data_IF_720540212653
#
_entry.id   IF_720540212653
#
_cell.length_a   1.000
_cell.length_b   1.000
_cell.length_c   1.000
_cell.angle_alpha   90.00
_cell.angle_beta   90.00
_cell.angle_gamma   90.00
#
_symmetry.space_group_name_H-M   'P 1'
#
loop_
_entity.id
_entity.type
_entity.pdbx_description
1 polymer ?
#
# COMPACT_ATOMS: atom_id res chain seq x y z
N UNK A 1 -1.30 0.14 -10.43
CA UNK A 1 -1.85 1.46 -11.30
C UNK A 1 -2.19 2.85 -10.93
N UNK A 2 -3.99 1.88 -10.68
CA UNK A 2 -5.20 2.93 -10.52
C UNK A 2 -4.98 3.67 -8.72
N UNK A 3 -4.04 2.81 -8.04
CA UNK A 3 -3.99 2.78 -6.39
C UNK A 3 -2.70 4.80 -6.72
N UNK A 4 -1.69 4.20 -7.37
CA UNK A 4 -0.23 5.05 -7.55
C UNK A 4 -0.85 6.23 -7.82
N UNK A 5 -1.64 6.53 -9.25
CA UNK A 5 -2.46 7.93 -10.00
C UNK A 5 -3.46 8.14 -9.16
N UNK A 6 -4.01 7.72 -8.62
CA UNK A 6 -5.33 7.91 -7.51
C UNK A 6 -6.26 7.98 -9.05
N UNK A 7 -6.35 7.27 -10.00
CA UNK A 7 -7.42 7.36 -11.08
C UNK A 7 -7.95 5.64 -10.77
N UNK A 8 -9.42 6.14 -11.28
CA UNK A 8 -10.57 5.01 -11.35
C UNK A 8 -9.29 3.62 -11.96
N UNK A 9 -9.88 2.33 -11.85
CA UNK A 9 -9.49 1.07 -12.36
C UNK A 9 -10.26 1.09 -13.92
N UNK A 10 -9.24 1.32 -15.13
CA UNK A 10 -9.70 1.14 -16.22
C UNK A 10 -10.52 -0.33 -16.49
N UNK A 11 -9.95 -1.38 -15.65
CA UNK A 11 -10.37 -2.70 -15.85
C UNK A 11 -11.60 -3.49 -14.70
N UNK A 12 -12.71 -3.50 -14.87
CA UNK A 12 -12.81 -4.42 -13.93
C UNK A 12 -12.60 -5.71 -13.68
N UNK A 13 -11.68 -6.09 -12.63
CA UNK A 13 -11.13 -7.19 -12.42
C UNK A 13 -12.47 -7.89 -11.47
N UNK A 14 -13.08 -8.86 -11.69
CA UNK A 14 -13.86 -10.14 -10.94
C UNK A 14 -12.87 -10.31 -9.83
N UNK A 15 -13.41 -9.90 -8.80
CA UNK A 15 -12.09 -10.15 -7.09
C UNK A 15 -13.40 -10.81 -6.91
N UNK A 16 -14.58 -11.25 -7.14
CA UNK A 16 -15.73 -11.04 -6.25
C UNK A 16 -16.83 -12.26 -6.52
N UNK A 17 -16.61 -12.73 -8.14
CA UNK A 17 -17.32 -14.03 -8.00
C UNK A 17 -16.29 -14.86 -6.75
N UNK A 18 -17.10 -15.77 -6.09
CA UNK A 18 -16.10 -16.97 -5.68
C UNK A 18 -16.13 -17.93 -6.90
N UNK A 19 -14.86 -17.41 -8.07
CA UNK A 19 -14.61 -18.51 -8.61
C UNK A 19 -13.53 -19.24 -7.83
N UNK A 20 -13.81 -20.37 -8.28
CA UNK A 20 -13.30 -21.65 -7.42
C UNK A 20 -11.68 -21.67 -7.86
N UNK A 21 -11.02 -21.06 -7.51
CA UNK A 21 -9.63 -20.93 -6.86
C UNK A 21 -9.31 -21.75 -5.47
N UNK A 22 -9.82 -22.94 -5.78
CA UNK A 22 -10.18 -24.10 -5.10
C UNK A 22 -9.59 -25.01 -6.00
N UNK A 23 -8.42 -24.35 -6.76
CA UNK A 23 -7.18 -25.71 -7.13
C UNK A 23 -6.05 -25.59 -6.41
N UNK A 24 -5.72 -26.36 -5.41
CA UNK A 24 -4.45 -26.04 -4.65
C UNK A 24 -2.93 -25.94 -5.42
N UNK A 25 -3.20 -26.00 -6.69
CA UNK A 25 -1.64 -25.95 -7.39
C UNK A 25 -1.47 -24.76 -7.57
N UNK A 26 -2.33 -24.11 -8.45
CA UNK A 26 -2.42 -22.91 -8.78
C UNK A 26 -2.27 -21.75 -8.05
N UNK A 27 -2.32 -21.94 -6.29
CA UNK A 27 -2.31 -21.09 -5.35
C UNK A 27 -0.81 -20.98 -5.23
N UNK A 28 -0.06 -22.16 -5.36
CA UNK A 28 1.42 -22.78 -4.84
C UNK A 28 2.20 -21.69 -6.12
N UNK A 29 1.71 -21.88 -7.79
CA UNK A 29 2.66 -20.85 -8.78
C UNK A 29 2.82 -20.01 -9.10
N UNK A 30 1.67 -18.91 -8.95
CA UNK A 30 1.43 -17.94 -8.82
C UNK A 30 1.77 -17.54 -7.73
N UNK A 31 1.27 -17.77 -6.70
CA UNK A 31 1.34 -17.31 -4.66
C UNK A 31 2.47 -16.88 -4.64
N UNK A 32 3.61 -17.97 -5.42
CA UNK A 32 5.10 -18.04 -5.09
C UNK A 32 5.44 -17.67 -5.83
N UNK A 33 5.62 -17.03 -6.93
CA UNK A 33 6.10 -16.25 -8.22
C UNK A 33 5.54 -14.66 -7.62
N UNK A 34 3.91 -14.32 -7.14
CA UNK A 34 3.89 -12.90 -6.79
C UNK A 34 4.76 -12.58 -5.31
N UNK A 35 4.97 -13.76 -4.50
CA UNK A 35 5.54 -13.48 -3.51
C UNK A 35 6.95 -13.05 -3.57
N UNK A 36 7.34 -13.77 -4.23
CA UNK A 36 8.96 -13.67 -5.06
C UNK A 36 9.38 -12.63 -5.75
N UNK A 37 8.43 -12.01 -6.28
CA UNK A 37 8.26 -10.52 -7.74
C UNK A 37 8.01 -9.37 -6.78
N UNK A 38 7.04 -9.27 -5.69
CA UNK A 38 6.59 -8.22 -5.08
C UNK A 38 6.52 -9.04 -3.53
N UNK A 39 6.62 -9.62 -3.29
CA UNK A 39 7.43 -9.65 -1.40
C UNK A 39 5.26 -9.79 -1.00
N UNK A 40 4.69 -9.41 -2.14
CA UNK A 40 3.33 -8.79 -1.45
C UNK A 40 2.16 -10.02 -2.41
N UNK A 41 1.96 -10.76 -1.00
CA UNK A 41 0.43 -11.73 -0.99
C UNK A 41 -0.75 -11.78 -1.86
N UNK A 42 -1.01 -12.88 -2.39
CA UNK A 42 -2.18 -12.19 -3.52
C UNK A 42 -3.88 -11.64 -2.86
N UNK A 43 -4.24 -11.93 -0.94
CA UNK A 43 -4.93 -11.05 -0.53
C UNK A 43 -5.09 -10.13 -0.80
N UNK A 44 -3.54 -9.11 -0.27
CA UNK A 44 -3.40 -7.61 -0.46
C UNK A 44 -3.72 -7.22 -1.73
N UNK A 45 -3.32 -7.69 -2.77
CA UNK A 45 -3.94 -7.44 -4.37
C UNK A 45 -4.99 -7.23 -4.43
N UNK A 46 -5.99 -8.28 -3.84
CA UNK A 46 -7.19 -8.28 -3.91
C UNK A 46 -7.92 -7.78 -3.58
N UNK A 47 -7.64 -7.71 -2.11
CA UNK A 47 -8.14 -6.09 -1.17
C UNK A 47 -7.74 -4.32 -1.48
N UNK A 48 -6.79 -4.39 -2.31
CA UNK A 48 -6.43 -2.97 -3.62
C UNK A 48 -7.24 -2.65 -4.89
N UNK A 49 -7.22 -4.12 -5.49
CA UNK A 49 -8.48 -4.26 -6.16
C UNK A 49 -9.87 -3.53 -5.83
N UNK A 50 -10.23 -4.09 -4.44
CA UNK A 50 -11.72 -4.29 -4.00
C UNK A 50 -11.95 -2.22 -3.97
N UNK A 51 -11.08 -2.30 -3.21
CA UNK A 51 -11.19 -0.85 -2.63
C UNK A 51 -11.10 0.11 -4.22
N UNK A 52 -10.15 -0.18 -4.74
CA UNK A 52 -10.23 0.09 -6.17
C UNK A 52 -11.34 0.33 -6.44
N UNK A 53 -11.92 -0.67 -6.96
CA UNK A 53 -13.38 -0.42 -7.41
C UNK A 53 -14.66 0.21 -6.49
N UNK A 54 -14.69 0.09 -4.89
CA UNK A 54 -15.15 0.54 -4.63
C UNK A 54 -15.50 2.27 -5.00
N UNK A 55 -13.79 3.06 -4.87
CA UNK A 55 -13.74 4.50 -5.35
C UNK A 55 -13.96 4.97 -6.34
N UNK A 56 -14.12 4.03 -7.56
CA UNK A 56 -14.75 4.05 -8.84
C UNK A 56 -16.35 4.28 -8.98
N UNK A 57 -16.69 4.01 -7.55
CA UNK A 57 -18.37 4.13 -8.00
C UNK A 57 -18.59 2.65 -8.49
N UNK A 58 -17.83 1.99 -9.10
CA UNK A 58 -18.20 0.60 -9.88
C UNK A 58 -19.16 -0.31 -9.18
N UNK A 59 -19.60 -0.22 -7.57
CA UNK A 59 -20.23 -0.89 -7.07
C UNK A 59 -21.18 0.13 -5.77
N UNK A 60 -22.01 -1.09 -5.54
CA UNK A 60 -23.10 -0.21 -4.47
C UNK A 60 -22.51 0.04 -3.27
N UNK A 61 -22.62 0.80 -2.58
CA UNK A 61 -21.38 1.44 -1.42
C UNK A 61 -22.33 0.93 0.07
N UNK A 62 -21.99 -0.72 0.06
CA UNK A 62 -22.23 -1.38 1.43
C UNK A 62 -21.76 -1.18 2.58
N UNK A 63 -22.44 -1.33 4.09
CA UNK A 63 -21.31 -1.23 4.45
C UNK A 63 -20.98 -2.80 5.71
N UNK A 64 -21.50 -3.83 5.00
CA UNK A 64 -21.50 -5.31 4.87
C UNK A 64 -20.04 -5.53 4.62
N UNK A 65 -20.10 -5.01 3.44
CA UNK A 65 -18.90 -5.27 2.37
C UNK A 65 -17.44 -4.81 3.18
N UNK A 66 -17.28 -3.48 3.98
CA UNK A 66 -16.88 -2.94 4.82
C UNK A 66 -15.95 -3.90 5.91
N UNK A 67 -16.84 -4.49 6.48
CA UNK A 67 -16.95 -4.99 8.04
C UNK A 67 -16.42 -6.63 7.61
N UNK A 68 -16.69 -7.38 6.77
CA UNK A 68 -15.58 -8.08 5.74
C UNK A 68 -14.39 -7.93 5.60
N UNK A 69 -14.34 -6.93 4.71
CA UNK A 69 -13.16 -6.33 4.00
C UNK A 69 -11.69 -6.27 5.50
N UNK A 70 -12.05 -5.69 6.48
CA UNK A 70 -12.04 -4.94 7.66
C UNK A 70 -11.03 -6.28 8.65
N UNK A 71 -12.38 -7.53 8.62
CA UNK A 71 -11.87 -9.12 9.35
C UNK A 71 -10.87 -9.92 8.33
N UNK A 72 -11.19 -9.68 7.29
CA UNK A 72 -10.08 -9.95 6.12
C UNK A 72 -9.04 -10.04 6.46
N UNK A 73 -8.65 -8.64 6.39
CA UNK A 73 -7.23 -7.91 6.18
C UNK A 73 -6.21 -8.12 7.50
N UNK A 74 -7.64 -8.58 8.68
CA UNK A 74 -7.14 -8.38 10.10
C UNK A 74 -6.43 -10.37 10.34
N UNK A 75 -7.48 -11.03 9.49
CA UNK A 75 -7.44 -12.62 9.56
C UNK A 75 -6.36 -13.12 9.38
N UNK A 76 -5.53 -12.29 8.22
CA UNK A 76 -4.60 -12.92 7.51
C UNK A 76 -3.61 -13.65 8.46
N UNK A 77 -3.02 -15.08 7.80
CA UNK A 77 -1.77 -15.34 8.13
C UNK A 77 -1.06 -15.66 6.85
N UNK A 78 0.39 -15.62 7.24
CA UNK A 78 1.57 -15.37 5.73
C UNK A 78 2.49 -16.95 6.46
N UNK A 79 2.25 -17.71 5.19
CA UNK A 79 2.87 -18.69 4.78
C UNK A 79 4.39 -18.21 5.63
N UNK A 80 5.02 -19.59 6.37
CA UNK A 80 6.04 -19.21 6.98
C UNK A 80 7.21 -20.92 5.95
N UNK A 81 8.18 -19.93 5.11
CA UNK A 81 9.30 -21.01 4.69
C UNK A 81 10.03 -21.21 5.66
N UNK A 82 10.42 -22.65 6.43
CA UNK A 82 11.18 -23.43 7.79
C UNK A 82 12.18 -22.99 6.73
N UNK A 83 12.63 -23.17 5.75
CA UNK A 83 14.05 -23.66 4.60
C UNK A 83 14.93 -22.14 5.05
N UNK A 84 14.22 -21.24 4.98
CA UNK A 84 14.83 -19.79 5.18
C UNK A 84 15.40 -19.71 6.50
N UNK A 85 16.83 -19.41 6.21
CA UNK A 85 17.43 -18.47 7.84
C UNK A 85 16.86 -17.54 8.21
N UNK A 86 16.84 -17.51 10.22
CA UNK A 86 16.15 -16.88 10.63
C UNK A 86 16.30 -15.56 10.75
N UNK A 87 16.90 -14.68 10.03
CA UNK A 87 17.40 -13.50 9.47
C UNK A 87 16.38 -13.25 8.29
N UNK A 88 16.62 -13.88 7.44
CA UNK A 88 15.45 -14.04 5.78
C UNK A 88 14.26 -14.00 6.39
N UNK A 89 13.50 -14.88 7.12
CA UNK A 89 12.25 -15.03 7.57
C UNK A 89 11.89 -14.04 8.61
N UNK A 90 12.89 -13.36 9.43
CA UNK A 90 12.05 -12.24 10.14
C UNK A 90 12.40 -10.65 9.22
N UNK A 91 12.91 -10.97 8.13
CA UNK A 91 13.06 -9.54 7.09
C UNK A 91 11.45 -9.85 6.21
N UNK A 92 11.55 -10.86 5.75
CA UNK A 92 10.04 -11.59 4.93
C UNK A 92 8.87 -10.99 5.60
N UNK A 93 8.82 -11.76 7.12
CA UNK A 93 7.77 -11.34 7.43
C UNK A 93 7.35 -9.61 7.86
N UNK A 94 8.68 -9.01 8.12
CA UNK A 94 8.35 -7.49 8.59
C UNK A 94 7.73 -7.15 6.84
N UNK A 95 8.41 -7.46 5.96
CA UNK A 95 7.62 -7.23 4.39
C UNK A 95 5.90 -7.31 4.61
N UNK A 96 6.08 -8.93 4.22
CA UNK A 96 4.41 -9.25 4.55
C UNK A 96 3.60 -8.04 5.20
N UNK A 97 3.85 -8.36 6.79
CA UNK A 97 3.04 -7.40 7.15
C UNK A 97 3.32 -5.98 7.46
N UNK A 98 3.71 -5.25 6.91
CA UNK A 98 4.23 -3.79 6.37
C UNK A 98 2.99 -3.63 5.13
N UNK A 99 2.70 -4.65 3.96
CA UNK A 99 1.77 -4.68 3.42
C UNK A 99 0.29 -5.07 4.02
N UNK A 100 0.35 -5.65 4.95
CA UNK A 100 -1.03 -5.62 5.55
C UNK A 100 -1.51 -4.28 6.45
N UNK A 101 -0.31 -3.92 7.15
CA UNK A 101 -0.76 -2.40 7.46
C UNK A 101 -1.54 -1.04 6.20
N UNK A 102 -0.55 -1.49 5.00
CA UNK A 102 -0.44 -0.53 4.21
C UNK A 102 -2.34 -0.90 3.77
N UNK A 103 -2.85 -2.11 3.51
CA UNK A 103 -3.57 -2.77 2.96
C UNK A 103 -5.07 -2.06 4.29
N UNK A 104 -4.82 -1.95 5.43
CA UNK A 104 -5.56 -1.53 6.35
C UNK A 104 -6.27 -0.14 6.35
N UNK A 105 -4.12 1.12 6.28
CA UNK A 105 -4.69 2.80 5.72
C UNK A 105 -5.47 2.89 4.38
N UNK A 106 -5.07 2.05 3.65
CA UNK A 106 -5.86 2.21 2.31
C UNK A 106 -7.06 2.00 2.49
N UNK A 107 -7.88 0.80 3.17
CA UNK A 107 -9.16 0.36 3.58
C UNK A 107 -10.07 1.77 3.99
N UNK A 108 -9.50 1.96 5.67
CA UNK A 108 -9.85 3.79 6.20
C UNK A 108 -9.77 4.43 5.49
N UNK A 109 -8.50 5.25 4.53
CA UNK A 109 -8.81 6.34 4.11
C UNK A 109 -9.22 6.29 3.13
N UNK A 110 -8.74 5.09 2.45
CA UNK A 110 -9.91 5.31 0.66
C UNK A 110 -11.05 4.90 0.62
N UNK A 111 -11.72 3.96 1.47
CA UNK A 111 -13.26 3.60 1.30
C UNK A 111 -14.05 3.75 2.58
N UNK A 112 -13.17 4.16 3.65
CA UNK A 112 -14.07 4.60 4.69
C UNK A 112 -14.39 6.24 5.13
N UNK A 113 -13.74 6.87 3.92
CA UNK A 113 -12.67 8.22 4.21
C UNK A 113 -12.51 8.86 5.53
N UNK A 114 -11.95 8.18 6.14
CA UNK A 114 -11.38 8.41 7.38
C UNK A 114 -9.85 9.50 7.03
N UNK A 115 -9.65 9.92 7.94
CA UNK A 115 -8.35 10.72 7.96
C UNK A 115 -7.33 10.41 8.40
N UNK A 116 -6.20 11.11 8.15
CA UNK A 116 -4.92 10.48 9.13
C UNK A 116 -4.80 10.59 10.25
N UNK A 117 -5.97 10.91 11.16
CA UNK A 117 -5.98 11.06 12.48
C UNK A 117 -6.96 9.85 13.47
N UNK A 118 -7.45 8.93 12.75
CA UNK A 118 -7.85 8.09 12.90
C UNK A 118 -6.66 7.33 13.90
N UNK A 119 -6.83 6.97 15.46
CA UNK A 119 -5.98 6.13 16.10
C UNK A 119 -5.65 4.59 15.47
N UNK A 120 -6.43 3.95 14.36
CA UNK A 120 -6.52 2.91 13.79
C UNK A 120 -5.48 3.35 12.46
N UNK A 121 -5.45 4.33 11.66
CA UNK A 121 -4.30 5.10 10.44
C UNK A 121 -3.11 5.03 11.20
N UNK A 122 -3.34 5.69 12.12
CA UNK A 122 -1.75 6.09 13.10
C UNK A 122 -1.10 5.10 13.79
N UNK A 123 -2.04 3.76 14.41
CA UNK A 123 -1.34 2.66 14.89
C UNK A 123 -0.67 2.02 13.27
N UNK A 124 -1.31 1.74 12.05
CA UNK A 124 -1.28 1.22 11.06
C UNK A 124 0.64 1.74 10.43
N UNK A 125 0.32 3.18 10.51
CA UNK A 125 1.63 3.91 9.94
C UNK A 125 2.95 3.84 11.11
N UNK A 126 2.14 3.22 12.36
CA UNK A 126 3.44 3.44 13.15
C UNK A 126 4.41 2.09 12.98
N UNK A 127 3.38 1.06 12.68
CA UNK A 127 3.61 -0.19 12.98
C UNK A 127 4.61 -0.43 11.09
N UNK A 128 4.14 -0.07 9.76
CA UNK A 128 5.17 0.18 9.12
C UNK A 128 6.34 1.28 9.22
N UNK A 129 6.42 1.66 9.88
CA UNK A 129 7.35 2.33 10.06
C UNK A 129 8.68 1.27 10.77
N UNK A 130 7.91 0.79 11.94
CA UNK A 130 8.90 -0.10 12.63
C UNK A 130 9.68 -1.00 11.63
N UNK A 131 8.25 -1.85 11.15
CA UNK A 131 8.94 -2.72 10.11
C UNK A 131 9.86 -2.61 9.25
N UNK A 132 9.63 -1.21 8.35
CA UNK A 132 10.94 -1.43 7.68
C UNK A 132 11.84 -0.48 8.07
N UNK A 133 11.84 -0.39 9.39
CA UNK A 133 13.41 0.11 10.20
C UNK A 133 14.06 -1.81 10.44
N UNK A 134 13.16 -2.31 10.39
CA UNK A 134 14.20 -3.92 10.75
C UNK A 134 14.69 -4.45 9.08
N UNK A 135 14.17 -3.52 8.25
CA UNK A 135 14.96 -4.10 6.97
C UNK A 135 16.21 -3.86 6.85
N UNK A 136 17.66 -4.57 6.90
CA UNK A 136 18.62 -4.20 6.02
C UNK A 136 18.52 -2.75 4.98
N UNK A 137 19.55 -2.02 5.02
CA UNK A 137 19.69 -1.21 3.81
C UNK A 137 20.22 -1.98 2.61
N UNK A 138 20.36 -1.50 1.56
CA UNK A 138 21.02 -2.30 0.24
C UNK A 138 20.22 -3.56 -0.13
N UNK A 139 19.12 -3.98 0.77
CA UNK A 139 18.46 -5.39 0.98
C UNK A 139 17.76 -5.49 -0.41
N UNK A 140 17.54 -7.00 -0.68
CA UNK A 140 16.75 -7.04 -1.91
C UNK A 140 15.34 -6.73 -1.92
N UNK A 141 14.68 -7.08 -0.59
CA UNK A 141 13.58 -6.75 0.23
C UNK A 141 13.25 -5.27 0.05
N UNK A 142 14.00 -4.32 0.37
CA UNK A 142 13.95 -2.67 0.15
C UNK A 142 12.85 -2.69 -0.35
N UNK A 143 12.89 -3.44 -2.24
CA UNK A 143 12.06 -2.92 -3.34
C UNK A 143 10.96 -3.67 -3.32
N UNK A 144 10.38 -4.42 -2.17
CA UNK A 144 9.29 -4.96 -1.65
C UNK A 144 8.20 -3.85 -0.62
N UNK A 145 9.04 -2.83 -0.46
CA UNK A 145 8.33 -2.27 1.28
C UNK A 145 8.20 -0.87 0.42
N UNK A 146 8.21 -0.36 -1.08
CA UNK A 146 8.12 0.98 -1.74
C UNK A 146 6.61 0.99 -1.69
N UNK A 147 5.82 0.25 -1.90
CA UNK A 147 4.09 0.60 -1.93
C UNK A 147 3.52 0.71 -0.37
N UNK A 148 3.81 -0.18 0.49
CA UNK A 148 3.50 0.32 1.59
C UNK A 148 4.25 1.44 2.10
N UNK A 149 4.97 1.92 2.13
CA UNK A 149 5.84 3.17 1.99
C UNK A 149 5.78 4.52 1.64
N UNK A 150 5.31 4.26 0.79
CA UNK A 150 4.26 5.10 -0.10
C UNK A 150 2.80 5.17 0.77
N UNK A 151 2.05 4.26 0.80
CA UNK A 151 0.73 3.99 1.68
C UNK A 151 1.03 5.06 2.74
N UNK A 152 1.68 4.32 3.93
CA UNK A 152 1.97 5.08 5.55
C UNK A 152 2.50 6.03 5.16
N UNK A 153 3.56 6.77 4.26
CA UNK A 153 3.68 8.17 4.10
C UNK A 153 2.46 9.16 3.30
N UNK A 154 1.61 8.64 2.91
CA UNK A 154 0.58 9.42 2.80
C UNK A 154 0.03 10.00 4.04
N UNK A 155 -0.36 8.80 4.76
CA UNK A 155 -0.85 9.07 6.25
C UNK A 155 -0.04 9.53 7.53
N UNK A 156 1.31 9.77 7.37
CA UNK A 156 2.33 9.77 7.61
C UNK A 156 1.90 11.31 8.31
N UNK A 157 1.74 11.64 9.97
CA UNK A 157 1.75 13.14 10.56
C UNK A 157 3.20 13.55 11.20
N UNK A 158 3.63 12.11 12.05
CA UNK A 158 4.80 12.47 12.72
C UNK A 158 5.84 12.48 11.79
N UNK A 159 7.06 13.77 12.32
CA UNK A 159 8.14 13.56 11.30
C UNK A 159 8.93 12.98 11.58
N UNK A 160 9.10 12.31 12.78
CA UNK A 160 9.82 10.56 12.99
C UNK A 160 9.45 9.95 11.54
N UNK A 161 8.14 9.43 11.37
CA UNK A 161 7.93 8.63 10.82
C UNK A 161 8.15 9.05 8.99
N UNK A 162 7.61 10.34 8.95
CA UNK A 162 7.74 10.84 7.74
C UNK A 162 9.92 10.59 7.14
N UNK A 163 10.41 10.89 7.86
CA UNK A 163 12.11 9.98 7.52
C UNK A 163 12.18 8.76 7.53
N UNK A 164 11.77 7.77 8.20
CA UNK A 164 12.66 6.62 7.81
C UNK A 164 11.09 6.01 5.98
N UNK A 165 10.02 6.01 6.61
CA UNK A 165 9.53 6.40 5.29
C UNK A 165 10.25 6.68 4.07
N UNK A 166 10.34 8.34 3.77
CA UNK A 166 11.32 8.88 3.17
C UNK A 166 12.78 8.34 2.85
N UNK A 167 13.22 7.93 3.75
CA UNK A 167 15.00 7.00 3.78
C UNK A 167 14.71 6.09 2.97
N UNK A 168 13.82 5.09 3.17
CA UNK A 168 13.37 3.72 2.44
C UNK A 168 12.61 4.08 1.32
N UNK A 169 12.39 4.69 1.00
CA UNK A 169 11.83 5.06 -0.73
C UNK A 169 13.01 5.51 -1.08
N UNK A 170 13.44 6.42 -0.95
CA UNK A 170 14.66 7.13 -1.54
C UNK A 170 15.79 6.01 -1.62
N UNK A 171 16.18 5.14 -0.90
CA UNK A 171 17.37 3.90 -1.14
C UNK A 171 16.67 3.08 -1.77
N UNK A 172 15.41 2.85 -2.41
CA UNK A 172 15.10 1.35 -2.74
C UNK A 172 14.95 1.27 -4.37
N UNK A 173 15.62 2.33 -5.02
CA UNK A 173 16.25 2.68 -6.18
C UNK A 173 15.34 2.03 -7.25
N UNK A 174 14.29 2.30 -7.18
CA UNK A 174 13.03 1.83 -8.39
C UNK A 174 13.49 2.54 -9.68
N UNK A 175 14.43 1.49 -10.26
CA UNK A 175 14.54 1.94 -11.64
C UNK A 175 13.59 1.00 -12.22
N UNK A 176 13.08 1.10 -13.06
CA UNK A 176 11.99 0.22 -14.65
C UNK A 176 10.71 -0.76 -13.70
N UNK A 177 10.10 -0.58 -12.33
CA UNK A 177 9.56 -1.86 -12.15
C UNK A 177 8.23 -0.80 -12.44
N UNK A 178 7.55 0.15 -12.08
CA UNK A 178 6.19 0.58 -11.95
C UNK A 178 5.71 1.78 -13.06
N UNK A 179 6.32 2.09 -13.89
CA UNK A 179 6.76 2.87 -14.95
C UNK A 179 6.71 4.26 -13.95
N UNK A 180 7.53 4.64 -12.89
CA UNK A 180 7.75 6.14 -12.48
C UNK A 180 9.32 5.71 -11.79
N UNK A 181 9.85 6.68 -11.87
CA UNK A 181 11.07 6.61 -11.07
C UNK A 181 11.02 6.82 -9.59
N UNK A 182 11.74 6.01 -8.70
CA UNK A 182 11.23 5.89 -6.99
C UNK A 182 11.59 7.34 -6.78
N UNK A 183 12.09 8.58 -7.27
CA UNK A 183 12.23 10.00 -7.35
C UNK A 183 10.92 10.49 -7.07
N UNK A 184 9.72 10.07 -8.08
CA UNK A 184 8.84 10.83 -8.44
C UNK A 184 7.59 10.44 -6.89
N UNK A 185 7.98 9.47 -6.71
CA UNK A 185 7.20 8.84 -5.05
C UNK A 185 7.55 9.74 -3.81
N UNK A 186 8.59 9.63 -3.40
CA UNK A 186 9.49 11.13 -2.85
C UNK A 186 8.65 12.21 -2.67
N UNK A 187 9.27 12.86 -3.93
CA UNK A 187 8.29 14.26 -4.24
C UNK A 187 7.17 14.64 -4.27
N UNK A 188 5.91 13.26 -4.50
CA UNK A 188 4.49 13.05 -4.05
C UNK A 188 4.47 13.52 -2.73
N UNK A 189 5.35 12.91 -1.98
CA UNK A 189 5.43 12.91 -0.52
C UNK A 189 5.57 14.10 -0.10
N UNK A 190 6.37 14.73 -0.33
CA UNK A 190 7.17 16.51 0.16
C UNK A 190 5.51 17.09 -0.45
N UNK A 191 5.02 16.87 -1.47
CA UNK A 191 3.82 18.25 -1.70
C UNK A 191 3.01 17.62 -0.68
N UNK A 192 2.14 16.64 -0.75
CA UNK A 192 1.51 16.21 0.79
C UNK A 192 1.79 16.49 2.26
N UNK A 193 3.11 16.81 2.32
CA UNK A 193 3.66 16.90 3.88
C UNK A 193 3.98 18.64 3.73
N UNK A 194 3.79 19.47 2.62
CA UNK A 194 4.47 20.66 2.51
C UNK A 194 3.19 21.49 2.49
N UNK A 195 2.44 20.66 1.76
CA UNK A 195 0.87 21.21 1.74
C UNK A 195 -0.54 20.55 2.61
N UNK A 196 -1.22 19.41 2.13
CA UNK A 196 -2.18 19.32 3.19
C UNK A 196 -1.88 18.57 4.63
N UNK A 197 -0.26 18.36 4.70
CA UNK A 197 -0.05 17.65 5.97
C UNK A 197 0.74 18.48 6.48
N UNK A 198 0.95 19.56 6.45
CA UNK A 198 2.00 20.55 7.08
C UNK A 198 1.74 21.02 8.44
N UNK A 199 2.75 20.34 9.02
CA UNK A 199 2.83 20.63 10.65
C UNK A 199 2.16 19.17 10.80
N UNK A 200 2.39 18.29 10.48
CA UNK A 200 1.34 16.93 11.15
C UNK A 200 -0.27 17.20 10.90
N UNK A 201 -0.65 18.06 10.24
CA UNK A 201 -2.20 18.21 9.81
C UNK A 201 -3.07 16.83 9.38
N UNK A 202 -4.30 16.69 9.50
CA UNK A 202 -5.09 16.28 9.16
C UNK A 202 -4.96 15.63 7.75
N UNK A 203 -4.53 14.54 6.65
CA UNK A 203 -4.56 13.68 5.30
C UNK A 203 -5.43 13.42 5.43
N UNK A 204 -6.65 12.99 3.89
CA UNK A 204 -7.48 12.47 2.94
C UNK A 204 -6.90 12.09 2.61
N UNK A 205 -7.00 10.81 1.75
CA UNK A 205 -6.87 10.11 0.49
C UNK A 205 -7.13 10.99 -0.70
N UNK A 206 -8.42 11.80 -0.69
CA UNK A 206 -8.43 12.68 -1.65
C UNK A 206 -7.15 13.87 -1.65
N UNK A 207 -6.67 13.94 -0.68
CA UNK A 207 -5.35 15.20 -0.58
C UNK A 207 -4.56 14.23 -1.52
N UNK A 208 -4.60 13.43 -1.55
CA UNK A 208 -3.38 13.27 -2.32
C UNK A 208 -3.63 12.89 -3.80
N UNK A 209 -4.52 12.12 -3.53
CA UNK A 209 -5.47 12.19 -4.73
C UNK A 209 -5.07 13.46 -5.80
N UNK A 210 -5.73 14.78 -5.06
CA UNK A 210 -4.99 16.18 -5.83
C UNK A 210 -4.06 16.52 -5.87
N UNK A 211 -2.93 16.18 -5.39
CA UNK A 211 -1.51 16.47 -5.11
C UNK A 211 -0.95 15.31 -6.72
N UNK A 212 -1.24 14.56 -6.64
CA UNK A 212 -1.26 13.80 -7.90
C UNK A 212 -1.84 13.99 -9.61
N UNK A 213 -2.62 14.64 -9.14
CA UNK A 213 -3.30 15.28 -10.27
C UNK A 213 -2.67 16.71 -10.70
N UNK A 214 -2.16 17.37 -9.63
CA UNK A 214 -1.48 18.63 -9.90
C UNK A 214 -0.04 18.40 -10.74
N UNK A 215 0.25 17.02 -10.19
CA UNK A 215 1.50 16.91 -11.00
C UNK A 215 1.82 16.30 -11.81
N UNK A 216 0.44 15.47 -12.52
CA UNK A 216 0.45 15.11 -13.67
C UNK A 216 -0.70 15.49 -14.40
N UNK A 217 -1.70 16.05 -14.43
CA UNK A 217 -2.66 16.37 -14.74
C UNK A 217 -2.20 17.13 -15.96
N UNK A 218 -3.32 17.06 -17.44
CA UNK A 218 -2.70 17.71 -18.68
C UNK A 218 -2.75 18.91 -18.32
N UNK A 219 -1.42 19.85 -18.70
CA UNK A 219 -1.15 21.36 -18.24
C UNK A 219 -2.36 21.75 -18.99
N UNK A 220 -3.91 22.70 -18.18
CA UNK A 220 -4.35 23.47 -19.19
C UNK A 220 -3.49 24.65 -20.05
N UNK A 221 -3.38 24.19 -21.39
CA UNK A 221 -2.77 25.59 -22.26
C UNK A 221 -3.50 25.85 -22.28
N UNK A 222 -3.93 27.68 -21.86
CA UNK A 222 -4.49 28.25 -22.63
C UNK A 222 -3.98 28.77 -24.16
#
# INVERSE_FOLDING_TARGET
>A
MALVFARPPLALYDTWSPLSFQEPDARKGLGTALEWIYGCTIPVIILFARVNAWRAGLRAKRYEVRRDLETEAKSWSFPIDLTDSSVVRVVRLAVQESWRQAAIIYLYMGMCRLDSTDPRVEGAVDQVANLVGIIPAEDIFEKHVVLPCLIAGIAARLEAHRRVLRRKLAASGVETMWCLKGNDFVCLLDRVWDGPGRNGRRVLWDDYSRCVRDAYGPSSGT
#
